data_IF_608226674938
#
_entry.id   IF_608226674938
#
_cell.length_a   1.000
_cell.length_b   1.000
_cell.length_c   1.000
_cell.angle_alpha   90.00
_cell.angle_beta   90.00
_cell.angle_gamma   90.00
#
_symmetry.space_group_name_H-M   'P 1'
#
loop_
_entity.id
_entity.type
_entity.pdbx_description
1 polymer ?
#
# COMPACT_ATOMS: atom_id res chain seq x y z
N UNK A 1 -9.17 21.23 -25.21
CA UNK A 1 -8.49 21.34 -26.34
C UNK A 1 -7.11 20.90 -25.50
N UNK A 2 -7.07 21.88 -24.18
CA UNK A 2 -5.87 21.74 -23.11
C UNK A 2 -5.68 20.27 -22.84
N UNK A 3 -6.67 19.61 -22.81
CA UNK A 3 -6.74 18.02 -22.54
C UNK A 3 -5.91 17.12 -23.70
N UNK A 4 -6.52 17.36 -24.65
CA UNK A 4 -6.29 16.64 -25.87
C UNK A 4 -4.72 16.94 -26.06
N UNK A 5 -3.99 18.54 -26.21
CA UNK A 5 -2.88 18.90 -26.33
C UNK A 5 -1.88 17.85 -25.54
N UNK A 6 -2.35 17.82 -24.14
CA UNK A 6 -1.50 17.08 -23.37
C UNK A 6 -1.34 15.94 -23.39
N UNK A 7 -2.77 14.74 -24.38
CA UNK A 7 -2.36 13.77 -24.50
C UNK A 7 -1.47 13.49 -25.31
N UNK A 8 -1.75 14.46 -26.52
CA UNK A 8 -0.63 14.54 -27.76
C UNK A 8 0.66 14.46 -27.28
N UNK A 9 1.15 15.17 -26.62
CA UNK A 9 2.29 15.27 -25.70
C UNK A 9 2.75 13.99 -25.06
N UNK A 10 1.86 13.22 -24.30
CA UNK A 10 2.43 12.24 -23.83
C UNK A 10 2.58 11.01 -24.28
N UNK A 11 1.69 10.86 -25.83
CA UNK A 11 1.87 10.11 -26.96
C UNK A 11 3.39 10.40 -27.58
N UNK A 12 3.80 11.18 -28.04
CA UNK A 12 4.90 12.27 -28.17
C UNK A 12 5.99 11.98 -27.69
N UNK A 13 6.11 11.51 -26.07
CA UNK A 13 6.98 11.63 -25.30
C UNK A 13 7.32 10.20 -24.98
N UNK A 14 6.04 9.13 -25.28
CA UNK A 14 6.26 7.46 -25.41
C UNK A 14 6.98 7.10 -26.56
N UNK A 15 6.65 7.76 -27.51
CA UNK A 15 7.14 7.17 -28.64
C UNK A 15 8.92 8.03 -28.52
N UNK A 16 9.32 8.65 -28.04
CA UNK A 16 10.91 9.49 -28.06
C UNK A 16 11.51 8.68 -27.40
N UNK A 17 10.78 8.21 -25.99
CA UNK A 17 11.18 6.80 -24.75
C UNK A 17 11.36 5.68 -26.07
N UNK A 18 10.27 5.18 -26.13
CA UNK A 18 10.28 4.01 -27.09
C UNK A 18 10.09 2.66 -26.51
N UNK A 19 9.07 1.76 -26.88
CA UNK A 19 7.89 0.73 -26.17
C UNK A 19 9.17 -0.01 -26.08
N UNK A 20 10.24 -0.23 -26.62
CA UNK A 20 11.22 -1.53 -26.23
C UNK A 20 12.17 -0.76 -25.21
N UNK A 21 12.35 0.23 -24.99
CA UNK A 21 13.18 0.78 -24.10
C UNK A 21 12.73 0.62 -22.77
N UNK A 22 10.87 0.74 -22.38
CA UNK A 22 9.95 0.72 -21.32
C UNK A 22 10.07 -0.37 -20.79
N UNK A 23 9.85 -1.53 -21.88
CA UNK A 23 9.20 -3.18 -21.60
C UNK A 23 10.58 -3.33 -21.01
N UNK A 24 12.26 -3.29 -21.50
CA UNK A 24 12.98 -3.60 -20.89
C UNK A 24 13.32 -3.13 -19.29
N UNK A 25 13.32 -1.76 -19.04
CA UNK A 25 13.32 -1.30 -17.61
C UNK A 25 12.46 -2.00 -16.75
N UNK A 26 10.79 -1.95 -17.54
CA UNK A 26 10.37 -2.26 -16.55
C UNK A 26 10.17 -3.78 -16.25
N UNK A 27 10.85 -4.62 -16.95
CA UNK A 27 10.81 -5.63 -16.69
C UNK A 27 12.28 -6.17 -15.90
N UNK A 28 13.28 -4.69 -16.09
CA UNK A 28 14.26 -5.09 -15.23
C UNK A 28 13.77 -5.27 -13.92
N UNK A 29 13.33 -3.93 -13.58
CA UNK A 29 12.38 -3.77 -12.16
C UNK A 29 11.52 -5.01 -11.47
N UNK A 30 10.75 -5.25 -12.33
CA UNK A 30 10.07 -6.24 -11.79
C UNK A 30 10.47 -7.77 -11.35
N UNK A 31 12.00 -7.94 -12.27
CA UNK A 31 11.88 -9.34 -12.27
C UNK A 31 12.90 -9.13 -11.01
N UNK A 32 13.87 -7.98 -10.52
CA UNK A 32 14.58 -7.91 -9.57
C UNK A 32 14.06 -7.76 -8.38
N UNK A 33 12.44 -6.78 -8.50
CA UNK A 33 12.02 -6.89 -7.30
C UNK A 33 11.32 -8.37 -6.79
N UNK A 34 10.94 -9.15 -7.78
CA UNK A 34 10.00 -10.54 -7.43
C UNK A 34 11.36 -11.33 -6.67
N UNK A 35 12.76 -11.43 -7.50
CA UNK A 35 13.54 -12.09 -7.12
C UNK A 35 14.36 -11.79 -5.40
N UNK A 36 13.92 -10.42 -4.73
CA UNK A 36 14.78 -10.18 -3.73
C UNK A 36 13.45 -10.26 -3.03
N UNK A 37 12.16 -9.84 -3.29
CA UNK A 37 11.22 -10.03 -1.94
C UNK A 37 10.84 -12.04 -1.83
N UNK A 38 10.93 -12.91 -2.98
CA UNK A 38 10.84 -14.12 -2.67
C UNK A 38 11.66 -14.89 -1.90
N UNK A 39 13.24 -14.26 -1.18
CA UNK A 39 13.86 -14.44 -0.42
C UNK A 39 13.40 -14.24 0.85
N UNK A 40 12.51 -13.19 0.73
CA UNK A 40 12.00 -12.82 2.42
C UNK A 40 10.70 -13.64 2.80
N UNK A 41 11.30 -13.82 4.64
CA UNK A 41 10.16 -14.59 4.80
C UNK A 41 8.63 -14.19 5.45
N UNK A 42 8.69 -13.12 5.28
CA UNK A 42 7.35 -11.78 5.75
C UNK A 42 6.83 -11.65 4.46
N UNK A 43 7.33 -12.19 2.67
CA UNK A 43 6.81 -11.45 2.03
C UNK A 43 5.90 -12.71 1.14
N UNK A 44 5.02 -12.79 1.33
CA UNK A 44 4.35 -13.38 -0.24
C UNK A 44 4.01 -12.92 -1.21
N UNK A 45 4.21 -13.42 -2.47
CA UNK A 45 3.93 -12.64 -3.90
C UNK A 45 2.88 -13.70 -4.55
N UNK A 46 1.51 -12.71 -4.93
CA UNK A 46 0.70 -13.59 -5.40
C UNK A 46 1.36 -13.62 -7.28
N UNK A 47 0.06 -14.55 -7.62
CA UNK A 47 0.33 -14.87 -9.02
C UNK A 47 1.74 -15.56 -9.43
N UNK A 48 1.92 -16.28 -10.89
CA UNK A 48 2.77 -16.63 -11.35
C UNK A 48 3.71 -15.76 -11.54
N UNK A 49 4.76 -16.25 -11.14
CA UNK A 49 6.18 -15.45 -10.70
C UNK A 49 6.78 -15.91 -12.45
N UNK A 50 6.41 -17.34 -13.10
CA UNK A 50 7.26 -17.08 -14.37
C UNK A 50 6.79 -16.63 -15.58
N UNK A 51 5.58 -16.16 -15.99
CA UNK A 51 5.09 -15.86 -17.08
C UNK A 51 5.62 -14.29 -16.98
N UNK A 52 5.45 -13.46 -18.11
CA UNK A 52 5.67 -11.88 -18.76
C UNK A 52 4.27 -11.53 -17.81
N UNK A 53 4.77 -10.21 -17.08
CA UNK A 53 3.86 -9.25 -16.44
C UNK A 53 3.92 -7.82 -16.56
N UNK A 54 3.19 -7.32 -16.37
CA UNK A 54 3.29 -5.79 -16.26
C UNK A 54 4.41 -5.86 -14.90
N UNK A 55 4.81 -4.43 -14.84
CA UNK A 55 5.82 -3.87 -13.83
C UNK A 55 4.97 -3.36 -12.42
N UNK A 56 4.02 -4.42 -11.73
CA UNK A 56 3.44 -4.70 -10.72
C UNK A 56 3.21 -5.64 -10.21
N UNK A 57 3.65 -5.74 -8.68
CA UNK A 57 4.13 -6.83 -7.94
C UNK A 57 2.48 -6.97 -6.89
N UNK A 58 2.09 -7.67 -6.70
CA UNK A 58 0.82 -7.70 -5.77
C UNK A 58 1.46 -8.69 -4.65
N UNK A 59 1.18 -8.86 -3.48
CA UNK A 59 2.12 -9.39 -2.10
C UNK A 59 1.12 -9.28 -1.09
N UNK A 60 1.40 -9.86 0.05
CA UNK A 60 0.92 -9.91 1.05
C UNK A 60 1.67 -9.98 2.37
N UNK A 61 1.64 -9.21 3.26
CA UNK A 61 2.86 -9.54 4.49
C UNK A 61 2.22 -10.42 5.35
N UNK A 62 3.05 -11.77 6.05
CA UNK A 62 2.84 -12.72 7.15
C UNK A 62 3.12 -11.86 8.58
N UNK A 63 2.19 -12.23 9.42
CA UNK A 63 2.07 -11.70 11.12
C UNK A 63 1.68 -12.71 11.38
N UNK A 64 2.82 -13.42 12.26
CA UNK A 64 2.62 -14.99 12.92
C UNK A 64 1.76 -15.97 12.07
N UNK A 65 0.71 -16.42 12.72
CA UNK A 65 -0.16 -17.22 11.58
C UNK A 65 -1.01 -16.24 10.70
N UNK A 66 -1.42 -15.22 10.98
CA UNK A 66 -1.99 -14.24 10.62
C UNK A 66 -1.43 -13.38 9.41
N UNK A 67 -2.43 -12.96 8.29
CA UNK A 67 -1.46 -11.91 7.46
C UNK A 67 -1.77 -10.21 8.20
N UNK A 68 -0.79 -9.40 7.58
CA UNK A 68 -1.22 -7.97 8.02
C UNK A 68 -2.25 -7.62 7.06
N UNK A 69 -3.33 -6.65 7.29
CA UNK A 69 -4.30 -6.18 6.66
C UNK A 69 -3.98 -4.97 5.74
N UNK A 70 -4.01 -5.80 4.52
CA UNK A 70 -3.55 -5.10 3.16
C UNK A 70 -4.05 -3.53 3.00
N UNK A 71 -5.10 -2.88 3.77
CA UNK A 71 -5.40 -1.46 3.72
C UNK A 71 -4.24 -0.99 4.96
N UNK A 72 -3.94 -1.73 6.07
CA UNK A 72 -3.15 -1.00 6.79
C UNK A 72 -1.53 -0.75 6.50
N UNK A 73 -1.15 -1.95 5.52
CA UNK A 73 0.31 -2.18 4.82
C UNK A 73 0.26 -1.08 4.00
N UNK A 74 -0.53 -0.24 3.20
CA UNK A 74 -1.11 0.67 2.10
C UNK A 74 -0.79 1.71 2.75
N UNK A 75 -1.64 1.80 4.14
CA UNK A 75 -1.50 3.21 5.16
C UNK A 75 0.16 3.23 5.83
N UNK A 76 0.58 2.08 5.75
CA UNK A 76 2.55 2.44 6.23
C UNK A 76 3.30 2.78 5.18
N UNK A 77 2.95 2.18 4.03
CA UNK A 77 3.74 2.79 3.22
C UNK A 77 3.08 4.15 2.76
N UNK A 78 2.05 4.80 2.81
CA UNK A 78 1.59 6.19 2.80
C UNK A 78 2.17 6.86 3.67
N UNK A 79 2.00 6.59 5.00
CA UNK A 79 1.99 7.62 6.41
C UNK A 79 4.11 7.48 6.39
N UNK A 80 4.54 6.82 6.80
CA UNK A 80 6.10 6.31 6.59
C UNK A 80 7.04 6.63 5.65
N UNK A 81 6.61 6.23 4.57
CA UNK A 81 7.17 6.12 3.13
C UNK A 81 7.07 7.37 2.33
N UNK A 82 5.72 7.61 2.01
CA UNK A 82 4.96 8.30 1.04
C UNK A 82 4.64 7.59 0.01
N UNK A 83 4.35 6.31 -0.21
CA UNK A 83 4.45 5.49 -1.23
C UNK A 83 3.33 5.15 -1.30
N UNK A 84 2.42 5.75 -2.60
CA UNK A 84 1.30 5.33 -2.34
C UNK A 84 1.03 3.75 -3.32
N UNK A 85 0.39 3.00 -2.58
CA UNK A 85 0.04 1.56 -3.01
C UNK A 85 -1.57 1.94 -3.04
N UNK A 86 -1.81 0.28 -3.65
CA UNK A 86 -3.09 0.19 -4.13
C UNK A 86 -3.66 -1.17 -3.13
N UNK A 87 -4.12 -1.61 -2.00
CA UNK A 87 -4.88 -2.69 -1.49
C UNK A 87 -6.51 -2.76 -1.83
N UNK A 88 -6.48 -4.00 -1.21
CA UNK A 88 -7.98 -4.61 -1.97
C UNK A 88 -7.71 -5.87 -2.83
N UNK A 89 -9.09 -6.05 -3.05
CA UNK A 89 -9.01 -7.64 -4.25
C UNK A 89 -9.31 -7.00 -5.28
N UNK A 90 -8.77 -7.47 -6.44
CA UNK A 90 -8.60 -7.39 -7.80
C UNK A 90 -10.35 -7.78 -8.37
N UNK A 91 -11.11 -6.86 -9.19
CA UNK A 91 -12.40 -7.83 -9.91
C UNK A 91 -12.58 -8.51 -10.26
N UNK A 92 -11.89 -9.57 -10.37
CA UNK A 92 -11.60 -11.21 -10.34
C UNK A 92 -11.94 -11.64 -9.67
N UNK A 93 -13.18 -11.81 -8.67
CA UNK A 93 -13.47 -12.41 -7.56
C UNK A 93 -12.66 -13.99 -7.51
N UNK A 94 -12.69 -14.93 -8.42
CA UNK A 94 -13.00 -16.20 -8.48
C UNK A 94 -11.11 -16.46 -8.76
N UNK A 95 -10.58 -15.22 -9.09
CA UNK A 95 -9.07 -15.50 -9.31
C UNK A 95 -8.52 -15.10 -7.86
N UNK A 96 -8.95 -14.31 -7.45
CA UNK A 96 -8.46 -13.46 -5.67
C UNK A 96 -8.91 -14.90 -4.62
N UNK A 97 -9.82 -15.11 -5.05
CA UNK A 97 -10.06 -16.82 -4.09
C UNK A 97 -9.44 -17.38 -3.71
N UNK A 98 -8.78 -18.04 -5.55
CA UNK A 98 -7.37 -19.08 -5.77
C UNK A 98 -6.36 -18.53 -5.05
N UNK A 99 -5.83 -17.46 -5.35
CA UNK A 99 -5.14 -16.80 -4.85
C UNK A 99 -4.96 -16.86 -3.31
N UNK A 100 -6.16 -17.08 -2.80
CA UNK A 100 -5.96 -16.18 -1.14
C UNK A 100 -6.25 -17.49 -0.44
N UNK A 101 -6.71 -18.90 -1.09
CA UNK A 101 -7.20 -19.90 -0.73
C UNK A 101 -8.44 -19.75 0.01
N UNK A 102 -9.41 -19.32 -0.50
CA UNK A 102 -10.78 -18.93 -0.18
C UNK A 102 -11.33 -20.13 -0.70
N UNK A 103 -12.35 -20.76 0.04
CA UNK A 103 -13.05 -21.73 -0.46
C UNK A 103 -14.58 -21.20 -1.05
N UNK A 104 -16.08 -21.89 -1.64
CA UNK A 104 -17.05 -21.27 -1.86
C UNK A 104 -17.82 -20.92 -0.72
N UNK A 105 -17.56 -21.79 0.06
CA UNK A 105 -18.23 -21.54 1.63
C UNK A 105 -17.62 -20.34 2.53
N UNK A 106 -16.64 -20.05 2.65
CA UNK A 106 -16.04 -19.23 3.60
C UNK A 106 -16.12 -17.45 2.31
N UNK A 107 -16.35 -18.18 0.85
CA UNK A 107 -16.45 -16.99 -0.19
C UNK A 107 -17.87 -16.35 0.35
N UNK A 108 -18.99 -17.16 0.32
CA UNK A 108 -20.54 -16.78 0.93
C UNK A 108 -20.59 -16.16 2.06
N UNK A 109 -19.44 -16.22 3.33
CA UNK A 109 -19.85 -16.38 4.29
C UNK A 109 -19.03 -14.37 4.16
N UNK A 110 -18.03 -14.41 3.53
CA UNK A 110 -17.16 -12.67 3.13
C UNK A 110 -18.91 -11.87 2.63
N UNK A 111 -19.08 -12.52 1.28
CA UNK A 111 -20.23 -11.92 0.68
C UNK A 111 -21.22 -11.10 1.46
N UNK A 112 -21.71 -12.27 2.69
CA UNK A 112 -22.88 -11.83 3.59
C UNK A 112 -22.59 -11.12 4.63
N UNK A 113 -21.40 -10.79 5.26
CA UNK A 113 -20.90 -9.95 5.62
C UNK A 113 -20.08 -8.24 5.51
N UNK A 114 -20.00 -8.37 3.85
CA UNK A 114 -20.36 -7.19 3.04
C UNK A 114 -20.95 -6.73 2.65
N UNK A 115 -22.32 -7.60 2.06
CA UNK A 115 -23.36 -6.83 1.65
C UNK A 115 -24.47 -6.80 3.32
N UNK A 116 -23.88 -7.08 4.66
CA UNK A 116 -24.07 -6.13 5.97
C UNK A 116 -23.60 -5.15 5.94
N UNK A 117 -22.68 -4.57 5.36
CA UNK A 117 -22.09 -3.23 5.45
C UNK A 117 -20.65 -2.93 6.10
N UNK A 118 -19.89 -4.40 6.38
CA UNK A 118 -18.86 -4.81 6.89
C UNK A 118 -17.35 -4.71 5.56
N UNK A 119 -17.14 -3.55 4.79
CA UNK A 119 -16.13 -3.92 3.80
C UNK A 119 -14.71 -4.06 4.47
N UNK A 120 -14.46 -3.83 5.98
CA UNK A 120 -13.05 -4.35 6.48
C UNK A 120 -12.97 -5.73 6.16
N UNK A 121 -13.52 -6.24 6.76
CA UNK A 121 -13.30 -8.19 6.18
C UNK A 121 -12.84 -8.84 5.10
N UNK A 122 -13.11 -7.75 3.99
CA UNK A 122 -12.72 -8.40 2.59
C UNK A 122 -11.35 -8.80 2.62
N UNK A 123 -10.75 -9.79 1.98
CA UNK A 123 -9.52 -10.13 2.31
C UNK A 123 -9.20 -9.25 0.40
N UNK A 124 -8.05 -9.18 0.47
CA UNK A 124 -6.74 -8.80 -0.50
C UNK A 124 -5.67 -8.75 -0.33
N UNK A 125 -5.21 -7.89 -1.38
CA UNK A 125 -3.31 -7.53 -1.06
C UNK A 125 -3.17 -6.41 -1.47
N UNK A 126 -1.95 -5.78 -1.52
CA UNK A 126 -1.43 -5.11 -2.21
C UNK A 126 -0.79 -4.75 -2.94
N UNK A 127 -0.62 -4.14 -3.92
CA UNK A 127 -0.08 -3.54 -4.73
C UNK A 127 0.98 -2.30 -4.79
N UNK A 128 2.07 -2.67 -5.68
CA UNK A 128 2.99 -1.45 -6.06
C UNK A 128 3.42 -1.84 -7.22
N UNK A 129 3.89 -0.72 -8.31
CA UNK A 129 4.42 -0.90 -9.78
C UNK A 129 5.42 0.41 -9.20
N UNK A 130 6.71 -0.02 -10.46
CA UNK A 130 7.27 0.26 -10.51
C UNK A 130 7.20 0.79 -12.21
N UNK A 131 7.21 2.26 -12.57
CA UNK A 131 7.34 2.87 -13.41
C UNK A 131 9.03 3.13 -14.17
N UNK A 132 8.74 3.12 -15.41
CA UNK A 132 10.70 2.90 -16.32
C UNK A 132 11.09 4.25 -16.22
N UNK A 133 10.84 5.27 -15.43
CA UNK A 133 11.23 6.61 -15.02
C UNK A 133 11.81 6.79 -13.65
N UNK A 134 11.60 5.37 -12.84
CA UNK A 134 12.10 6.05 -11.33
C UNK A 134 13.58 5.83 -11.61
N UNK A 135 14.46 5.81 -10.43
CA UNK A 135 15.75 5.77 -10.47
C UNK A 135 16.48 3.94 -10.02
N UNK A 136 17.02 4.11 -9.67
CA UNK A 136 17.74 2.95 -9.16
C UNK A 136 17.29 3.01 -7.14
N UNK A 137 17.65 3.99 -7.38
CA UNK A 137 17.97 4.50 -6.00
C UNK A 137 16.39 4.40 -4.76
N UNK A 138 15.42 5.16 -6.04
CA UNK A 138 13.69 5.17 -5.85
C UNK A 138 13.44 3.52 -5.60
N UNK A 139 14.01 3.01 -6.53
CA UNK A 139 13.41 1.55 -6.99
C UNK A 139 14.01 0.75 -5.57
N UNK A 140 14.63 0.67 -5.28
CA UNK A 140 15.99 0.11 -4.16
C UNK A 140 14.96 0.72 -2.83
N UNK A 141 14.79 2.18 -2.63
CA UNK A 141 13.96 2.71 -1.16
C UNK A 141 12.24 1.98 -1.38
N UNK A 142 11.92 1.88 -2.48
CA UNK A 142 10.19 1.22 -2.61
C UNK A 142 10.34 -0.58 -2.21
N UNK A 143 11.51 -1.25 -2.52
CA UNK A 143 12.04 -2.21 -2.15
C UNK A 143 12.36 -2.73 -0.66
N UNK A 144 13.14 -1.34 0.12
CA UNK A 144 13.52 -1.72 1.69
C UNK A 144 12.21 -0.96 2.23
N UNK A 145 11.21 -0.19 1.71
CA UNK A 145 10.41 0.33 2.72
C UNK A 145 9.14 -1.39 2.71
N UNK A 146 8.82 -1.83 1.75
CA UNK A 146 7.93 -3.19 2.01
C UNK A 146 8.53 -4.25 2.63
N UNK A 147 9.87 -4.12 2.94
CA UNK A 147 10.90 -5.24 3.57
C UNK A 147 10.81 -4.51 5.08
N UNK A 148 11.22 -3.61 5.22
CA UNK A 148 10.62 -2.50 6.84
C UNK A 148 9.73 -2.94 7.42
N UNK A 149 8.41 -3.18 6.39
CA UNK A 149 6.99 -3.38 7.43
C UNK A 149 6.72 -4.42 7.06
N UNK A 150 7.20 -5.72 6.80
CA UNK A 150 6.84 -7.02 6.66
C UNK A 150 7.96 -7.73 7.71
N UNK A 151 9.08 -7.08 8.33
CA UNK A 151 10.11 -6.95 9.56
C UNK A 151 9.35 -6.67 10.58
N UNK A 152 9.14 -5.27 10.77
CA UNK A 152 8.88 -4.78 12.03
C UNK A 152 7.08 -3.97 12.04
N UNK A 153 6.45 -3.61 10.72
CA UNK A 153 5.08 -2.80 10.59
C UNK A 153 4.29 -3.48 11.49
N UNK A 154 4.16 -4.67 12.03
CA UNK A 154 3.24 -5.14 12.67
C UNK A 154 3.64 -4.59 14.54
N UNK A 155 4.35 -3.94 14.49
CA UNK A 155 4.59 -2.63 15.70
C UNK A 155 3.65 -1.68 15.45
N UNK A 156 3.80 -1.52 14.79
CA UNK A 156 2.60 0.16 14.89
C UNK A 156 1.16 -0.36 14.75
N UNK A 157 0.40 -1.56 14.92
CA UNK A 157 -1.09 -1.95 14.74
C UNK A 157 -1.12 -0.95 16.46
N UNK A 158 -0.78 -0.96 17.28
CA UNK A 158 -1.55 -0.21 18.57
C UNK A 158 -1.30 1.53 18.48
N UNK A 159 -1.06 1.92 17.12
CA UNK A 159 -0.75 3.07 16.36
C UNK A 159 -1.83 3.89 15.63
N UNK A 160 -3.17 2.84 14.88
CA UNK A 160 -3.78 2.58 14.36
C UNK A 160 -4.96 2.09 14.84
N UNK A 161 -5.61 3.09 14.18
CA UNK A 161 -7.58 2.51 14.51
C UNK A 161 -8.10 1.75 13.18
N UNK A 162 -8.96 0.81 13.24
CA UNK A 162 -9.63 -0.04 12.03
C UNK A 162 -10.81 0.37 12.24
N UNK A 163 -11.50 0.83 11.53
CA UNK A 163 -12.73 0.70 10.62
C UNK A 163 -13.52 -0.61 10.01
N UNK A 164 -14.27 -1.80 10.89
CA UNK A 164 -14.51 -2.46 10.67
C UNK A 164 -15.85 -2.10 8.89
N UNK A 165 -16.33 -1.53 9.33
CA UNK A 165 -17.58 -1.05 8.40
C UNK A 165 -16.53 -0.43 6.71
N UNK A 166 -15.79 0.44 6.98
CA UNK A 166 -15.34 0.70 6.14
C UNK A 166 -13.58 0.11 5.02
N UNK A 167 -13.31 -1.00 6.67
CA UNK A 167 -11.95 -1.06 6.18
C UNK A 167 -10.97 -0.20 6.45
N UNK A 168 -10.96 0.90 6.49
CA UNK A 168 -10.34 2.26 6.26
C UNK A 168 -8.64 1.67 8.09
N UNK A 169 -8.10 2.11 7.68
CA UNK A 169 -6.96 1.88 8.53
C UNK A 169 -6.15 3.72 8.77
N UNK A 170 -6.04 4.31 9.93
CA UNK A 170 -6.15 5.41 10.18
C UNK A 170 -5.36 5.52 11.24
N UNK A 171 -4.41 6.56 11.31
CA UNK A 171 -3.05 6.55 13.13
C UNK A 171 -3.70 7.42 13.95
N UNK A 172 -4.09 7.16 14.67
CA UNK A 172 -4.84 7.23 15.78
C UNK A 172 -4.47 8.90 16.44
N UNK A 173 -3.36 9.89 15.98
CA UNK A 173 -2.94 10.71 15.85
C UNK A 173 -3.10 11.24 14.60
N UNK A 174 -3.18 10.91 13.39
CA UNK A 174 -3.74 11.60 12.06
C UNK A 174 -4.94 13.34 12.00
N UNK A 175 -4.20 13.94 11.91
CA UNK A 175 -4.98 15.23 11.68
C UNK A 175 -4.77 15.46 10.43
N UNK A 176 -6.04 15.63 9.54
CA UNK A 176 -6.22 16.18 8.19
C UNK A 176 -5.98 17.50 7.96
N UNK A 177 -5.03 17.90 7.14
CA UNK A 177 -4.52 18.70 6.65
C UNK A 177 -5.47 19.47 5.86
N UNK A 178 -5.95 20.98 6.29
CA UNK A 178 -6.65 21.68 5.16
C UNK A 178 -6.44 21.27 3.85
N UNK A 179 -7.55 20.49 3.10
CA UNK A 179 -7.04 20.73 1.45
C UNK A 179 -7.44 21.93 1.07
N UNK A 180 -6.71 22.50 0.22
CA UNK A 180 -6.47 23.52 -0.67
C UNK A 180 -7.78 23.79 -1.22
N UNK A 181 -9.18 25.02 -1.10
CA UNK A 181 -9.78 25.15 -1.64
C UNK A 181 -9.71 25.98 -2.45
N UNK A 182 -10.69 26.34 -3.55
CA UNK A 182 -10.87 27.21 -4.28
C UNK A 182 -10.86 28.81 -3.67
N UNK A 183 -11.12 28.71 -2.31
CA UNK A 183 -11.49 30.16 -1.32
C UNK A 183 -9.88 30.27 -0.52
N UNK A 184 -8.83 29.39 -1.32
CA UNK A 184 -7.61 29.68 -0.80
C UNK A 184 -6.73 30.63 -2.11
N UNK A 185 -7.43 30.22 -2.85
CA UNK A 185 -7.45 31.34 -4.37
C UNK A 185 -7.69 32.47 -4.35
N UNK A 186 -6.42 33.62 -4.13
CA UNK A 186 -6.80 35.15 -4.60
C UNK A 186 -5.91 35.36 -5.63
N UNK A 187 -6.36 36.92 -6.18
CA UNK A 187 -6.29 37.38 -7.55
C UNK A 187 -6.02 39.26 -7.04
N UNK A 188 -5.54 39.61 -5.82
CA UNK A 188 -5.83 40.88 -5.50
C UNK A 188 -4.14 41.51 -6.20
N UNK A 189 -3.15 41.16 -6.78
CA UNK A 189 -2.10 41.61 -7.46
C UNK A 189 -2.14 41.04 -8.63
N UNK A 190 -3.23 41.59 -9.19
CA UNK A 190 -3.63 40.70 -10.74
C UNK A 190 -3.07 39.54 -11.16
N UNK A 191 -2.47 38.83 -10.24
CA UNK A 191 -2.15 37.49 -10.57
C UNK A 191 -2.45 36.40 -9.94
N UNK A 192 -3.10 34.86 -9.89
CA UNK A 192 -3.13 33.86 -9.45
C UNK A 192 -2.15 33.93 -8.01
N UNK A 193 -2.82 33.85 -6.56
CA UNK A 193 -1.77 33.95 -5.56
C UNK A 193 -2.61 32.19 -4.58
N UNK A 194 -1.44 31.71 -4.18
CA UNK A 194 -1.88 30.64 -3.89
C UNK A 194 -0.64 29.82 -2.88
N UNK A 195 -1.15 29.49 -1.43
CA UNK A 195 0.50 28.90 -0.82
C UNK A 195 -0.12 27.65 -0.93
N UNK A 196 1.38 27.01 -1.79
CA UNK A 196 1.65 25.82 -2.83
C UNK A 196 2.27 25.24 -1.51
N UNK A 197 1.98 23.93 -0.78
CA UNK A 197 2.50 23.14 -0.60
C UNK A 197 3.34 21.78 -1.11
N UNK A 198 4.59 22.70 -1.71
CA UNK A 198 5.31 21.63 -2.43
C UNK A 198 6.16 21.11 -1.10
N UNK A 199 6.24 19.43 -0.54
CA UNK A 199 7.32 19.41 -0.12
C UNK A 199 7.98 18.23 -1.27
N UNK A 200 9.27 19.00 -1.95
CA UNK A 200 9.99 17.61 -2.25
C UNK A 200 11.43 17.41 -1.23
N UNK A 201 11.27 16.17 -1.50
CA UNK A 201 12.47 15.64 -1.42
C UNK A 201 13.78 14.87 -2.76
N UNK A 202 14.60 14.81 -2.58
CA UNK A 202 15.59 14.46 -3.61
C UNK A 202 15.48 12.68 -3.11
N UNK A 203 15.76 12.31 -3.94
CA UNK A 203 16.24 10.64 -4.22
C UNK A 203 16.76 10.06 -2.95
N UNK A 204 17.91 10.89 -2.58
CA UNK A 204 19.18 10.94 -1.65
C UNK A 204 18.14 10.38 -0.23
N UNK A 205 17.19 10.97 -0.40
CA UNK A 205 16.74 11.29 1.14
C UNK A 205 15.81 9.61 1.63
N UNK A 206 15.75 8.44 0.19
CA UNK A 206 15.42 7.48 0.80
C UNK A 206 15.68 6.72 1.74
N UNK A 207 16.93 6.74 1.71
CA UNK A 207 17.92 5.80 2.90
C UNK A 207 17.99 6.59 4.15
N UNK A 208 18.16 7.49 3.98
CA UNK A 208 17.51 8.30 5.50
C UNK A 208 15.81 7.98 5.67
N UNK A 209 15.03 8.08 5.03
CA UNK A 209 13.59 8.10 5.12
C UNK A 209 13.71 6.52 6.21
N UNK A 210 14.13 5.17 5.33
CA UNK A 210 14.65 4.12 5.84
C UNK A 210 14.65 3.93 7.34
N UNK A 211 15.89 4.31 7.49
CA UNK A 211 16.85 4.40 8.79
C UNK A 211 15.71 5.01 9.68
N UNK A 212 15.30 6.28 9.42
CA UNK A 212 14.02 7.37 10.39
C UNK A 212 13.09 5.72 10.60
N UNK A 213 12.29 5.62 9.90
CA UNK A 213 10.89 4.51 10.21
C UNK A 213 10.74 3.29 10.61
N UNK A 214 12.74 2.74 10.55
CA UNK A 214 12.98 1.55 11.30
C UNK A 214 13.49 1.53 12.71
N UNK A 215 14.34 2.87 12.91
CA UNK A 215 14.35 3.52 14.21
C UNK A 215 12.68 4.10 14.81
N UNK A 216 11.51 4.48 14.47
CA UNK A 216 10.30 4.84 14.62
C UNK A 216 9.19 3.52 15.19
N UNK A 217 10.15 2.36 14.31
CA UNK A 217 9.30 1.01 14.85
C UNK A 217 9.86 0.08 15.65
N UNK A 218 11.31 0.60 16.17
CA UNK A 218 11.91 -0.41 16.81
C UNK A 218 12.09 0.55 18.36
N UNK A 219 11.30 1.99 18.28
CA UNK A 219 10.86 2.38 19.60
C UNK A 219 9.76 2.41 20.10
N UNK A 220 8.90 1.81 19.05
CA UNK A 220 7.54 1.52 19.72
C UNK A 220 7.42 0.04 21.02
N UNK A 221 7.45 0.52 21.95
CA UNK A 221 6.41 -0.48 22.84
C UNK A 221 5.35 -0.93 22.90
N UNK A 222 4.74 -2.41 22.03
CA UNK A 222 3.85 -2.84 21.88
C UNK A 222 2.77 -2.20 23.29
N UNK A 223 1.85 -1.37 22.90
CA UNK A 223 0.72 -1.15 24.35
C UNK A 223 -0.20 -2.37 24.35
N UNK A 224 -0.91 -2.24 25.82
CA UNK A 224 -1.48 -3.21 26.38
C UNK A 224 -2.99 -3.01 25.51
N UNK A 225 -3.90 -3.88 24.89
CA UNK A 225 -4.74 -4.09 23.82
C UNK A 225 -6.05 -2.97 24.23
N UNK A 226 -6.46 -2.42 23.40
CA UNK A 226 -7.93 -1.50 23.48
C UNK A 226 -8.60 -1.59 21.87
N UNK A 227 -8.91 -3.66 21.81
CA UNK A 227 -9.40 -4.46 20.82
C UNK A 227 -10.52 -3.64 20.57
N UNK A 228 -11.17 -3.42 19.63
CA UNK A 228 -11.57 -3.14 18.91
C UNK A 228 -12.75 -4.10 19.09
N UNK A 229 -13.64 -4.42 19.12
CA UNK A 229 -14.65 -5.44 19.25
C UNK A 229 -15.34 -5.95 18.06
N UNK A 230 -15.23 -6.14 17.10
CA UNK A 230 -15.56 -7.04 16.31
C UNK A 230 -16.93 -8.16 16.34
N UNK A 231 -17.77 -8.13 16.20
CA UNK A 231 -19.31 -9.03 16.27
C UNK A 231 -18.60 -10.30 16.26
N UNK A 232 -18.92 -11.31 16.40
CA UNK A 232 -18.63 -12.70 16.75
C UNK A 232 -18.51 -13.30 15.14
N UNK A 233 -19.96 -13.09 14.36
CA UNK A 233 -19.99 -13.40 13.37
C UNK A 233 -18.22 -12.69 12.33
N UNK A 234 -18.36 -11.22 12.24
CA UNK A 234 -16.81 -10.81 11.61
C UNK A 234 -15.78 -11.42 12.24
N UNK A 235 -15.04 -11.24 13.62
CA UNK A 235 -14.30 -12.54 14.42
C UNK A 235 -13.99 -13.56 13.63
N UNK A 236 -14.85 -14.40 13.60
CA UNK A 236 -15.01 -15.81 12.46
C UNK A 236 -14.44 -15.72 11.66
N UNK A 237 -14.24 -14.50 11.08
CA UNK A 237 -14.49 -14.18 9.52
C UNK A 237 -12.64 -13.16 9.37
N UNK A 238 -12.19 -12.98 10.68
CA UNK A 238 -10.98 -12.39 10.47
C UNK A 238 -9.76 -12.97 10.11
N UNK A 239 -8.51 -12.71 9.13
CA UNK A 239 -7.73 -12.90 8.80
C UNK A 239 -6.06 -12.38 9.21
N UNK A 240 -6.60 -11.10 9.98
CA UNK A 240 -5.74 -10.17 10.14
C UNK A 240 -5.87 -9.58 11.85
N UNK A 241 -4.63 -9.36 12.22
CA UNK A 241 -4.79 -9.07 13.78
C UNK A 241 -5.13 -7.83 13.84
N UNK A 242 -5.90 -7.40 15.23
CA UNK A 242 -6.25 -5.97 15.26
C UNK A 242 -5.28 -5.25 16.13
N UNK A 243 -5.62 -4.44 16.39
CA UNK A 243 -4.60 -2.58 17.11
C UNK A 243 -4.38 -3.91 18.58
N UNK A 244 -3.15 -3.87 19.25
CA UNK A 244 -3.16 -4.66 20.17
C UNK A 244 -2.71 -6.54 20.48
N UNK A 245 -3.25 -6.86 19.40
CA UNK A 245 -3.29 -8.44 19.29
C UNK A 245 -1.79 -8.72 17.71
N UNK A 246 -0.93 -8.42 18.60
CA UNK A 246 0.83 -8.56 17.73
C UNK A 246 1.04 -9.81 18.43
N UNK A 247 1.53 -10.12 17.40
CA UNK A 247 1.94 -11.93 17.99
C UNK A 247 3.35 -11.63 18.67
N UNK A 248 3.17 -12.47 20.04
CA UNK A 248 4.42 -12.63 20.70
C UNK A 248 5.57 -13.26 20.09
N UNK A 249 7.29 -12.11 20.27
CA UNK A 249 8.07 -12.33 19.25
C UNK A 249 8.18 -13.83 19.74
#
# INVERSE_FOLDING_TARGET
IIEAIRAGLVFGLKRAVGEETIEVLESSFVRRAIARWSRHPGIEILGNLEVHRLSIVSFVIRCGDKLLHHNFVVALLNDLFGIQARGGCSCAGPYGHRLLGIDIAESERFKAAINHGSEGIKPGWVRVNFNYFISERTFDFILGAVEAIADEGWRLLSHYDFDAVSGIWAHASFQREASLGLRDITYHEGRLAYTARHHHATDEAGERYLEEARALMDAIVPAVPTAAALSEDLERLRWFPLPGEAPPA
#
